data_IF_126545017426
#
_entry.id   IF_126545017426
#
_cell.length_a   1.000
_cell.length_b   1.000
_cell.length_c   1.000
_cell.angle_alpha   90.00
_cell.angle_beta   90.00
_cell.angle_gamma   90.00
#
_symmetry.space_group_name_H-M   'P 1'
#
loop_
_entity.id
_entity.type
_entity.pdbx_description
1 polymer ?
#
# COMPACT_ATOMS: atom_id res chain seq x y z
N UNK A 1 31.22 -13.17 -6.36
CA UNK A 1 30.11 -12.95 -5.48
C UNK A 1 28.82 -14.41 -5.97
N UNK A 2 28.74 -15.65 -5.42
CA UNK A 2 28.15 -16.28 -5.44
C UNK A 2 26.40 -15.81 -5.60
N UNK A 3 26.08 -16.22 -6.93
CA UNK A 3 24.53 -15.75 -7.80
C UNK A 3 23.83 -16.99 -6.49
N UNK A 4 23.05 -15.96 -5.66
CA UNK A 4 21.87 -16.51 -4.46
C UNK A 4 21.02 -16.85 -6.01
N UNK A 5 20.39 -18.32 -6.20
CA UNK A 5 19.74 -19.09 -7.05
C UNK A 5 18.60 -18.64 -6.28
N UNK A 6 17.70 -17.71 -6.47
CA UNK A 6 16.37 -17.74 -5.89
C UNK A 6 15.77 -18.60 -5.94
N UNK A 7 15.20 -19.70 -5.15
CA UNK A 7 14.19 -20.93 -5.12
C UNK A 7 12.88 -20.31 -5.96
N UNK A 8 12.03 -19.14 -5.60
CA UNK A 8 11.34 -18.51 -6.77
C UNK A 8 11.66 -19.27 -8.38
N UNK A 9 12.83 -18.80 -9.06
CA UNK A 9 13.07 -18.78 -10.21
C UNK A 9 13.07 -20.78 -10.43
N UNK A 10 13.52 -21.52 -9.53
CA UNK A 10 13.63 -22.67 -10.03
C UNK A 10 11.86 -23.25 -10.40
N UNK A 11 11.59 -22.62 -9.80
CA UNK A 11 9.70 -23.16 -9.58
C UNK A 11 9.14 -22.49 -10.85
N UNK A 12 10.16 -21.39 -11.68
CA UNK A 12 9.36 -20.90 -12.67
C UNK A 12 8.77 -19.62 -12.32
N UNK A 13 8.91 -18.96 -11.47
CA UNK A 13 9.02 -17.61 -10.88
C UNK A 13 9.67 -16.64 -11.75
N UNK A 14 9.08 -15.28 -13.11
CA UNK A 14 9.68 -14.47 -13.20
C UNK A 14 9.85 -13.07 -12.30
N UNK A 15 10.58 -12.97 -12.04
CA UNK A 15 10.89 -11.18 -11.87
C UNK A 15 10.03 -10.34 -12.16
N UNK A 16 9.00 -9.92 -11.18
CA UNK A 16 8.19 -9.09 -11.78
C UNK A 16 8.24 -7.77 -10.71
N UNK A 17 7.99 -6.15 -11.39
CA UNK A 17 7.66 -4.79 -10.56
C UNK A 17 6.42 -4.92 -10.24
N UNK A 18 5.59 -5.29 -10.29
CA UNK A 18 4.14 -5.17 -9.46
C UNK A 18 4.06 -6.30 -8.61
N UNK A 19 3.24 -5.66 -7.32
CA UNK A 19 2.72 -6.69 -6.38
C UNK A 19 2.09 -8.36 -7.07
N UNK A 20 2.72 -9.38 -6.80
CA UNK A 20 2.43 -10.63 -6.88
C UNK A 20 2.44 -10.47 -8.68
N UNK A 21 2.61 -10.07 -9.39
CA UNK A 21 2.41 -9.40 -11.04
C UNK A 21 1.73 -9.74 -11.54
N UNK A 22 0.30 -8.78 -10.37
CA UNK A 22 -0.36 -8.43 -11.23
C UNK A 22 -0.52 -7.03 -12.43
N UNK A 23 -1.34 -6.90 -13.11
CA UNK A 23 -1.05 -6.25 -14.33
C UNK A 23 -1.35 -4.63 -13.89
N UNK A 24 -0.78 -3.82 -14.61
CA UNK A 24 -0.01 -2.51 -14.12
C UNK A 24 -1.64 -1.96 -14.01
N UNK A 25 -2.16 -1.20 -13.27
CA UNK A 25 -2.88 0.19 -13.75
C UNK A 25 -2.27 1.24 -14.07
N UNK A 26 -2.81 1.65 -15.29
CA UNK A 26 -2.91 3.10 -16.13
C UNK A 26 -2.93 4.23 -15.43
N UNK A 27 -4.40 4.59 -15.87
CA UNK A 27 -5.15 5.72 -14.94
C UNK A 27 -5.96 5.40 -13.93
N UNK A 28 -6.22 5.73 -12.88
CA UNK A 28 -6.81 5.47 -11.89
C UNK A 28 -7.96 6.20 -12.08
N UNK A 29 -8.31 7.04 -12.58
CA UNK A 29 -9.62 8.25 -13.57
C UNK A 29 -10.47 6.46 -14.33
N UNK A 30 -9.42 5.77 -14.92
CA UNK A 30 -10.50 4.77 -16.12
C UNK A 30 -10.34 3.21 -15.49
N UNK A 31 -10.15 3.30 -13.84
CA UNK A 31 -10.06 1.85 -13.18
C UNK A 31 -10.97 0.94 -13.51
N UNK A 32 -10.96 -0.48 -13.84
CA UNK A 32 -12.10 -1.23 -13.71
C UNK A 32 -11.67 -2.19 -13.00
N UNK A 33 -10.86 -2.66 -12.22
CA UNK A 33 -10.28 -3.71 -11.62
C UNK A 33 -11.49 -3.39 -10.01
N UNK A 34 -11.71 -4.31 -9.25
CA UNK A 34 -12.09 -4.20 -7.98
C UNK A 34 -11.39 -3.97 -6.87
N UNK A 35 -9.70 -4.27 -6.76
CA UNK A 35 -8.77 -3.60 -6.10
C UNK A 35 -7.79 -2.60 -6.86
N UNK A 36 -7.39 -2.18 -6.26
CA UNK A 36 -6.06 -1.69 -6.73
C UNK A 36 -4.74 -1.68 -5.52
N UNK A 37 -3.75 -1.91 -5.49
CA UNK A 37 -3.13 -1.86 -4.58
C UNK A 37 -1.81 -0.59 -5.10
N UNK A 38 -1.60 0.50 -4.12
CA UNK A 38 -0.78 1.32 -4.23
C UNK A 38 0.17 1.61 -3.16
N UNK A 39 1.31 2.17 -3.21
CA UNK A 39 2.30 2.40 -2.71
C UNK A 39 2.62 3.69 -2.38
N UNK A 40 2.87 4.19 -0.96
CA UNK A 40 3.01 5.63 -0.63
C UNK A 40 4.47 5.60 -0.03
N UNK A 41 5.28 5.93 -0.27
CA UNK A 41 6.34 6.04 0.45
C UNK A 41 6.64 6.64 1.91
N UNK A 42 5.79 7.59 2.29
CA UNK A 42 5.46 8.29 2.87
C UNK A 42 4.51 9.26 2.57
N UNK A 43 4.19 10.17 4.07
CA UNK A 43 3.01 10.72 4.44
C UNK A 43 3.49 12.28 4.96
N UNK A 44 4.16 12.41 6.33
CA UNK A 44 4.68 13.48 7.37
C UNK A 44 5.39 12.26 8.49
N UNK A 45 6.71 12.15 7.75
CA UNK A 45 7.91 11.93 8.74
C UNK A 45 7.88 12.62 9.69
N UNK A 46 8.43 12.04 11.11
CA UNK A 46 8.94 13.57 11.94
C UNK A 46 10.35 13.92 11.60
N UNK A 47 10.84 14.83 11.96
CA UNK A 47 12.19 15.04 11.29
C UNK A 47 13.17 15.00 12.00
N UNK A 48 13.10 14.43 13.01
CA UNK A 48 13.51 13.37 14.02
C UNK A 48 13.88 11.87 13.32
N UNK A 49 12.89 11.42 12.58
CA UNK A 49 13.63 10.19 11.84
C UNK A 49 13.79 9.97 10.46
N UNK A 50 13.13 11.10 9.91
CA UNK A 50 13.48 10.97 8.22
C UNK A 50 12.43 9.61 7.74
N UNK A 51 12.63 10.20 6.19
CA UNK A 51 12.13 8.57 5.63
C UNK A 51 12.27 7.95 5.78
N UNK A 52 12.60 6.93 6.46
CA UNK A 52 13.42 5.83 6.82
C UNK A 52 12.40 4.29 6.70
N UNK A 53 11.14 4.39 5.98
CA UNK A 53 10.47 3.53 4.99
C UNK A 53 9.98 4.03 3.97
N UNK A 54 10.91 4.70 3.11
CA UNK A 54 10.30 5.10 1.87
C UNK A 54 10.40 4.19 0.74
N UNK A 55 11.38 3.18 1.27
CA UNK A 55 12.08 1.99 0.52
C UNK A 55 11.00 0.98 0.20
N UNK A 56 9.43 0.89 1.50
CA UNK A 56 8.94 0.15 1.80
C UNK A 56 8.10 -0.88 0.52
N UNK A 57 7.42 0.32 -0.23
CA UNK A 57 6.55 -0.26 -0.92
C UNK A 57 7.25 -1.08 -1.93
N UNK A 58 8.42 -0.56 -2.53
CA UNK A 58 9.51 -1.90 -3.21
C UNK A 58 9.42 -3.33 -2.72
N UNK A 59 10.19 -2.57 -1.18
CA UNK A 59 11.06 -3.94 -1.09
C UNK A 59 9.54 -4.89 -1.08
N UNK A 60 8.49 -4.31 -0.55
CA UNK A 60 7.40 -5.69 -0.14
C UNK A 60 7.46 -6.69 -1.55
N UNK A 61 7.33 -5.37 -2.70
CA UNK A 61 6.62 -6.16 -4.36
C UNK A 61 7.89 -6.90 -3.98
N UNK A 62 9.38 -6.91 -4.21
CA UNK A 62 10.65 -7.14 -3.97
C UNK A 62 10.21 -8.74 -3.78
N UNK A 63 10.22 -8.47 -2.40
CA UNK A 63 10.42 -9.84 -1.43
C UNK A 63 9.07 -11.00 -1.61
N UNK A 64 7.78 -10.20 -2.92
CA UNK A 64 6.88 -11.30 -2.79
C UNK A 64 6.87 -11.99 -4.36
N UNK A 65 7.58 -11.35 -5.14
CA UNK A 65 7.65 -11.60 -6.87
C UNK A 65 8.14 -12.73 -7.13
N UNK A 66 8.33 -13.42 -5.79
CA UNK A 66 8.63 -15.21 -6.30
C UNK A 66 7.43 -16.07 -6.27
N UNK A 67 6.34 -15.51 -5.09
CA UNK A 67 5.10 -16.00 -5.14
C UNK A 67 3.97 -15.44 -6.28
N UNK A 68 4.44 -14.84 -7.33
CA UNK A 68 3.35 -14.57 -8.58
C UNK A 68 3.14 -15.54 -9.16
N UNK A 69 3.89 -16.76 -9.47
CA UNK A 69 3.66 -17.90 -10.45
C UNK A 69 2.85 -19.12 -9.38
N UNK A 70 2.35 -18.43 -8.33
CA UNK A 70 2.05 -19.55 -7.26
C UNK A 70 0.25 -18.66 -6.76
N UNK A 71 -0.83 -18.04 -7.22
CA UNK A 71 -1.37 -17.64 -7.07
C UNK A 71 -2.68 -18.56 -7.00
N UNK A 72 -2.42 -19.90 -7.99
CA UNK A 72 -3.94 -20.24 -8.11
C UNK A 72 -3.41 -21.68 -7.50
N UNK A 73 -2.02 -22.22 -6.40
CA UNK A 73 -2.02 -23.07 -6.04
C UNK A 73 -2.87 -22.83 -4.66
N UNK A 74 -2.90 -23.91 -3.93
CA UNK A 74 -3.92 -24.54 -2.97
C UNK A 74 -3.10 -24.24 -1.88
N UNK A 75 -4.09 -23.64 -0.75
CA UNK A 75 -3.95 -23.18 0.31
C UNK A 75 -4.51 -24.08 0.96
N UNK A 76 -3.85 -24.86 2.09
CA UNK A 76 -4.36 -25.99 3.04
C UNK A 76 -5.21 -25.54 4.03
N UNK A 77 -4.89 -23.88 4.43
CA UNK A 77 -5.76 -23.50 5.54
C UNK A 77 -7.22 -23.20 5.13
N UNK A 78 -6.78 -22.62 3.96
CA UNK A 78 -8.16 -22.27 3.24
C UNK A 78 -8.96 -23.01 2.70
N UNK A 79 -8.30 -24.55 2.70
CA UNK A 79 -9.22 -25.53 1.98
C UNK A 79 -8.99 -25.53 0.16
N UNK A 80 -8.27 -24.64 -0.10
CA UNK A 80 -8.51 -24.21 -1.76
C UNK A 80 -7.73 -23.41 -2.52
N UNK A 81 -7.60 -22.60 -3.57
CA UNK A 81 -6.85 -21.90 -4.15
C UNK A 81 -7.19 -20.68 -3.29
N UNK A 82 -6.09 -19.74 -3.04
CA UNK A 82 -6.34 -18.27 -2.54
C UNK A 82 -6.98 -17.44 -3.32
N UNK A 83 -7.37 -17.63 -4.90
CA UNK A 83 -8.50 -16.99 -5.86
C UNK A 83 -8.49 -18.54 -6.46
N UNK A 84 -9.81 -18.88 -6.01
CA UNK A 84 -10.98 -19.30 -6.71
C UNK A 84 -11.27 -19.13 -8.13
N UNK A 85 -11.51 -17.63 -8.80
CA UNK A 85 -11.23 -17.48 -9.86
C UNK A 85 -10.45 -16.17 -10.18
N UNK A 86 -10.43 -15.81 -11.47
CA UNK A 86 -9.94 -14.30 -12.17
C UNK A 86 -9.88 -13.32 -10.66
N UNK A 87 -8.47 -13.01 -10.31
CA UNK A 87 -8.04 -11.61 -10.06
C UNK A 87 -8.30 -10.63 -10.69
N UNK A 88 -9.56 -9.82 -10.27
CA UNK A 88 -9.93 -8.75 -10.69
C UNK A 88 -9.25 -8.06 -9.42
N UNK A 89 -7.24 -7.56 -9.96
CA UNK A 89 -6.70 -6.98 -8.85
C UNK A 89 -5.55 -5.93 -9.93
N UNK A 90 -5.25 -4.73 -9.57
CA UNK A 90 -4.18 -4.25 -10.04
C UNK A 90 -3.04 -3.47 -9.24
N UNK A 91 -1.82 -3.53 -9.70
CA UNK A 91 -0.88 -2.06 -8.99
C UNK A 91 -0.95 -1.02 -9.50
N UNK A 92 -1.04 0.11 -8.90
CA UNK A 92 -1.04 1.64 -9.10
C UNK A 92 0.46 1.58 -9.21
N UNK A 93 1.56 1.03 -9.23
CA UNK A 93 2.87 1.44 -8.66
C UNK A 93 2.74 2.46 -7.08
N UNK A 94 3.86 3.43 -7.16
CA UNK A 94 3.99 4.07 -6.17
C UNK A 94 3.57 5.51 -6.13
N UNK A 95 3.14 6.26 -5.96
CA UNK A 95 2.91 7.82 -5.34
C UNK A 95 4.23 8.43 -5.56
N UNK A 96 4.65 9.53 -6.18
CA UNK A 96 5.67 10.26 -5.78
C UNK A 96 5.40 11.32 -5.00
N UNK A 97 6.50 10.80 -3.42
CA UNK A 97 6.20 11.42 -2.43
C UNK A 97 7.44 12.06 -2.22
N UNK A 98 8.09 13.25 -1.01
CA UNK A 98 9.32 13.59 -1.41
C UNK A 98 9.05 13.93 0.34
N UNK A 99 10.33 14.37 0.57
CA UNK A 99 10.35 14.52 2.01
C UNK A 99 11.00 16.08 2.30
N UNK A 100 10.14 17.00 0.95
CA UNK A 100 10.20 18.30 1.40
C UNK A 100 8.86 18.99 1.43
N UNK A 101 8.01 18.43 0.78
CA UNK A 101 6.06 18.72 1.15
C UNK A 101 5.48 17.51 1.56
N UNK A 102 5.18 17.72 2.87
CA UNK A 102 4.41 16.82 3.39
C UNK A 102 2.81 16.87 3.43
N UNK A 103 2.12 18.08 2.77
CA UNK A 103 1.23 18.41 2.64
C UNK A 103 0.55 17.95 1.19
N UNK A 104 1.86 18.38 0.30
CA UNK A 104 1.14 17.64 -0.85
C UNK A 104 1.35 16.26 -1.18
N UNK A 105 2.27 15.26 -0.31
CA UNK A 105 2.34 13.90 -0.09
C UNK A 105 0.98 13.31 0.23
N UNK A 106 0.20 14.19 1.56
CA UNK A 106 -0.93 13.69 1.83
C UNK A 106 -2.24 14.29 1.17
N UNK A 107 -1.67 15.44 0.31
CA UNK A 107 -2.97 15.30 -1.03
C UNK A 107 -2.85 14.27 -1.97
N UNK A 108 -1.63 13.84 -2.47
CA UNK A 108 -1.90 12.95 -3.45
C UNK A 108 -2.39 11.58 -2.50
N UNK A 109 -1.93 10.96 -1.48
CA UNK A 109 -2.81 9.92 -1.25
C UNK A 109 -4.18 10.02 -1.20
N UNK A 110 -4.52 10.88 -0.16
CA UNK A 110 -6.24 11.49 0.02
C UNK A 110 -6.54 11.42 -1.66
N UNK A 111 -6.06 11.69 -2.85
CA UNK A 111 -6.70 11.69 -4.02
C UNK A 111 -6.47 10.36 -4.43
N UNK A 112 -5.54 9.57 -4.50
CA UNK A 112 -5.57 8.67 -5.09
C UNK A 112 -5.99 7.28 -4.47
N UNK A 113 -6.35 7.54 -3.39
CA UNK A 113 -7.06 6.55 -2.51
C UNK A 113 -8.82 6.91 -3.08
N UNK A 114 -9.27 8.31 -2.68
CA UNK A 114 -9.94 8.67 -3.35
C UNK A 114 -10.80 8.27 -4.36
N UNK A 115 -9.95 8.51 -5.90
CA UNK A 115 -10.52 8.50 -6.77
C UNK A 115 -10.46 6.87 -7.20
N UNK A 116 -9.70 6.07 -6.18
CA UNK A 116 -9.90 4.18 -6.35
C UNK A 116 -11.19 4.22 -5.98
N UNK A 117 -11.78 4.79 -4.63
CA UNK A 117 -12.99 4.60 -3.81
C UNK A 117 -13.75 4.85 -4.88
N UNK A 118 -14.02 6.03 -5.79
CA UNK A 118 -15.17 6.90 -6.53
C UNK A 118 -15.20 6.12 -7.93
N UNK A 119 -14.63 4.84 -8.18
CA UNK A 119 -14.74 4.16 -9.08
C UNK A 119 -14.71 2.44 -8.59
N UNK A 120 -15.54 2.31 -7.04
CA UNK A 120 -15.73 1.35 -6.94
C UNK A 120 -14.79 0.25 -6.44
N UNK A 121 -13.96 0.39 -6.06
CA UNK A 121 -12.47 -0.57 -6.01
C UNK A 121 -11.77 -0.22 -4.32
N UNK A 122 -11.93 -1.55 -4.24
CA UNK A 122 -11.18 -1.23 -2.87
C UNK A 122 -9.64 -1.15 -2.94
N UNK A 123 -8.95 0.37 -2.17
CA UNK A 123 -7.34 0.61 -2.33
C UNK A 123 -6.71 -0.69 -1.20
N UNK A 124 -5.77 -0.97 -1.62
CA UNK A 124 -4.70 -1.39 -0.41
C UNK A 124 -3.53 -0.63 -0.87
N UNK A 125 -3.24 0.20 0.18
CA UNK A 125 -2.24 0.92 0.46
C UNK A 125 -1.25 0.25 1.16
N UNK A 126 0.19 0.15 0.56
CA UNK A 126 1.69 0.02 1.07
C UNK A 126 2.25 1.04 1.68
N UNK A 127 2.21 1.23 2.82
CA UNK A 127 2.58 2.48 3.02
C UNK A 127 4.36 2.02 3.76
N UNK A 128 4.94 3.82 3.64
CA UNK A 128 6.15 4.33 3.91
C UNK A 128 6.01 3.95 5.89
N UNK A 129 5.94 5.23 6.15
CA UNK A 129 5.43 5.54 7.70
C UNK A 129 4.25 5.80 8.10
N UNK A 130 4.05 5.77 9.20
CA UNK A 130 2.92 5.57 10.31
C UNK A 130 2.20 6.75 10.21
N UNK A 131 2.39 7.48 9.26
CA UNK A 131 1.75 8.99 9.16
C UNK A 131 1.17 9.09 7.94
N UNK A 132 0.83 7.40 7.13
CA UNK A 132 0.70 7.25 5.77
C UNK A 132 -0.77 7.07 5.69
N UNK A 133 -1.27 6.30 6.79
CA UNK A 133 -3.03 5.99 7.42
C UNK A 133 -3.48 7.04 7.55
N UNK A 134 -3.76 8.55 8.04
CA UNK A 134 -4.22 9.44 8.05
C UNK A 134 -4.66 10.19 6.73
N UNK A 135 -3.90 10.47 5.61
CA UNK A 135 -4.88 10.82 4.41
C UNK A 135 -5.26 9.33 3.51
N UNK A 136 -4.82 8.10 4.13
CA UNK A 136 -5.92 7.32 3.35
C UNK A 136 -7.36 7.20 4.04
N UNK A 137 -7.09 7.46 5.42
CA UNK A 137 -8.64 7.50 5.90
C UNK A 137 -9.76 8.93 5.77
N UNK A 138 -8.93 9.60 5.68
CA UNK A 138 -9.14 11.01 5.23
C UNK A 138 -10.34 10.95 4.09
N UNK A 139 -9.73 9.74 3.21
CA UNK A 139 -10.21 10.06 1.64
C UNK A 139 -11.57 9.22 1.78
N UNK A 140 -12.02 8.78 2.83
CA UNK A 140 -13.41 8.47 2.84
C UNK A 140 -14.48 9.18 3.78
N UNK A 141 -13.66 10.53 4.13
CA UNK A 141 -14.50 11.23 4.14
C UNK A 141 -16.31 12.12 3.80
N UNK A 142 -17.37 11.72 4.20
CA UNK A 142 -18.41 12.05 3.58
C UNK A 142 -19.02 10.71 2.64
N UNK A 143 -18.49 9.78 2.87
CA UNK A 143 -18.80 8.27 2.05
C UNK A 143 -19.66 7.13 3.03
N UNK A 144 -20.14 7.84 4.32
CA UNK A 144 -20.94 7.13 5.44
C UNK A 144 -19.63 7.07 6.28
N UNK A 145 -20.87 5.97 7.56
CA UNK A 145 -19.88 5.27 8.77
C UNK A 145 -19.40 4.42 8.15
N UNK A 146 -17.79 4.34 8.47
CA UNK A 146 -16.67 3.61 8.79
C UNK A 146 -15.84 2.90 10.04
N UNK A 147 -15.70 1.90 10.25
CA UNK A 147 -15.33 1.03 11.04
C UNK A 147 -13.69 1.23 11.28
N UNK A 148 -12.57 2.03 11.74
CA UNK A 148 -11.49 1.26 11.92
C UNK A 148 -10.83 0.94 12.50
N UNK A 149 -10.15 -0.76 12.16
CA UNK A 149 -9.44 -1.51 12.67
C UNK A 149 -8.19 -1.36 12.99
N UNK A 150 -7.49 -1.11 13.87
CA UNK A 150 -5.86 -0.65 14.20
C UNK A 150 -5.67 -1.85 14.48
N UNK A 151 -4.40 -2.14 13.92
CA UNK A 151 -3.42 -3.79 14.74
C UNK A 151 -1.94 -3.24 14.42
N UNK A 152 -1.83 -2.37 15.92
CA UNK A 152 -0.76 -1.84 16.39
C UNK A 152 -0.07 -2.03 17.71
N UNK A 153 0.88 -1.85 17.74
CA UNK A 153 1.64 -1.54 19.33
C UNK A 153 1.43 -0.79 20.09
N UNK A 154 1.09 0.97 19.48
CA UNK A 154 0.63 1.69 19.75
C UNK A 154 -1.02 2.56 19.75
N UNK A 155 -1.39 3.36 20.52
CA UNK A 155 -2.61 3.85 20.53
C UNK A 155 -2.91 5.08 19.32
N UNK A 156 -1.84 5.70 19.10
CA UNK A 156 -1.47 6.55 17.79
C UNK A 156 -2.38 7.78 18.14
N UNK A 157 -2.97 8.52 19.51
CA UNK A 157 -3.85 9.37 19.96
C UNK A 157 -3.10 10.28 20.28
N UNK A 158 -2.40 11.10 19.79
CA UNK A 158 -1.54 12.28 19.71
C UNK A 158 -2.34 12.89 18.99
N UNK A 159 -2.39 14.60 19.64
CA UNK A 159 -2.92 15.66 18.89
C UNK A 159 -1.93 16.61 18.17
N UNK A 160 -0.56 16.23 18.62
CA UNK A 160 0.56 16.65 17.89
C UNK A 160 1.95 15.76 18.94
N UNK A 161 2.85 16.33 17.91
CA UNK A 161 4.51 15.93 18.22
C UNK A 161 5.39 17.09 17.71
N UNK A 162 5.65 18.00 18.43
CA UNK A 162 6.49 19.34 18.11
C UNK A 162 6.01 19.85 17.16
N UNK A 163 4.03 20.21 17.24
CA UNK A 163 4.03 20.69 16.49
C UNK A 163 3.29 20.28 14.70
N UNK A 164 3.83 19.22 14.69
CA UNK A 164 2.90 18.11 13.81
C UNK A 164 1.98 17.60 14.42
N UNK A 165 0.74 17.41 13.38
CA UNK A 165 -0.45 17.02 13.63
C UNK A 165 -0.67 15.88 12.81
N UNK A 166 0.13 15.88 11.69
CA UNK A 166 -0.38 14.61 10.79
C UNK A 166 0.53 13.24 10.91
N UNK A 167 1.50 13.34 11.84
CA UNK A 167 2.74 12.54 12.29
C UNK A 167 2.12 11.24 12.48
N UNK A 168 3.38 10.61 12.93
CA UNK A 168 3.14 8.83 13.17
C UNK A 168 2.63 8.70 14.47
N UNK A 169 2.49 9.46 15.15
CA UNK A 169 1.35 8.95 16.40
C UNK A 169 0.36 9.80 16.38
N UNK A 170 -0.68 10.27 15.23
CA UNK A 170 -1.13 10.40 14.93
C UNK A 170 -2.55 10.37 14.54
N UNK A 171 -2.58 9.11 14.41
CA UNK A 171 -3.91 8.18 13.22
C UNK A 171 -4.90 7.65 13.60
N UNK A 172 -4.98 8.11 14.46
CA UNK A 172 -6.35 7.74 15.29
C UNK A 172 -6.85 8.58 16.06
N UNK A 173 -6.39 10.12 15.90
CA UNK A 173 -6.62 11.57 16.68
C UNK A 173 -7.30 11.92 15.29
#
# INVERSE_FOLDING_TARGET
MSERRDIGTMFGAAATDTFLGLESAGDLATLEAKIAILGAPGATPYPSVGSYCAGAPRAIRDAIAGYAANLHHIDFDLGGPIFPGPVSAVDAGDLACTSEDHAANRAAIRQAVGTILDRGAVPIVIGGDDSVPIPMIEAFQGRGSVTIVQIDAHIDWRDEVGGERWGLSSTMR
#
